data_IF_523304540339
#
_entry.id   IF_523304540339
#
_cell.length_a   1.000
_cell.length_b   1.000
_cell.length_c   1.000
_cell.angle_alpha   90.00
_cell.angle_beta   90.00
_cell.angle_gamma   90.00
#
_symmetry.space_group_name_H-M   'P 1'
#
loop_
_entity.id
_entity.type
_entity.pdbx_description
1 polymer ?
#
# COMPACT_ATOMS: atom_id res chain seq x y z
N UNK A 1 -17.84 33.07 -0.78
CA UNK A 1 -17.60 32.29 0.30
C UNK A 1 -17.43 30.90 0.17
N UNK A 2 -17.06 30.60 -0.51
CA UNK A 2 -16.89 29.08 -1.35
C UNK A 2 -16.25 27.80 -0.58
N UNK A 3 -16.95 28.06 0.86
CA UNK A 3 -16.20 26.63 1.74
C UNK A 3 -17.31 25.52 1.06
N UNK A 4 -16.59 24.84 0.26
CA UNK A 4 -16.65 23.39 -0.34
C UNK A 4 -15.58 22.96 1.00
N UNK A 5 -16.46 21.75 1.35
CA UNK A 5 -16.03 20.99 2.88
C UNK A 5 -15.73 19.93 1.92
N UNK A 6 -14.27 20.08 1.61
CA UNK A 6 -13.79 18.79 0.71
C UNK A 6 -13.82 17.82 1.28
N UNK A 7 -15.12 16.69 0.96
CA UNK A 7 -15.08 15.74 1.33
C UNK A 7 -14.08 14.84 1.64
N UNK A 8 -13.14 15.04 2.73
CA UNK A 8 -12.00 13.52 3.18
C UNK A 8 -12.82 12.41 3.10
N UNK A 9 -13.19 12.06 1.51
CA UNK A 9 -13.60 10.83 0.91
C UNK A 9 -12.56 9.86 1.74
N UNK A 10 -12.30 8.96 2.44
CA UNK A 10 -11.86 7.75 3.12
C UNK A 10 -11.07 7.17 1.78
N UNK A 11 -10.07 7.85 1.36
CA UNK A 11 -9.81 7.05 -0.08
C UNK A 11 -9.38 5.87 0.18
N UNK A 12 -10.15 4.58 0.30
CA UNK A 12 -9.90 3.16 0.25
C UNK A 12 -9.06 2.98 -1.75
N UNK A 13 -7.74 2.38 -1.53
CA UNK A 13 -7.76 2.00 -2.95
C UNK A 13 -8.42 1.17 -3.19
N UNK A 14 -9.04 1.29 -5.16
CA UNK A 14 -9.46 0.48 -5.16
C UNK A 14 -9.09 -1.00 -5.54
N UNK A 15 -9.52 -1.95 -5.59
CA UNK A 15 -9.65 -3.22 -5.54
C UNK A 15 -9.08 -3.69 -6.96
N UNK A 16 -9.62 -3.03 -7.97
CA UNK A 16 -8.87 -3.06 -9.52
C UNK A 16 -7.99 -2.46 -9.60
N UNK A 17 -7.53 -1.67 -9.25
CA UNK A 17 -6.31 -0.43 -9.17
C UNK A 17 -4.78 -1.57 -8.90
N UNK A 18 -5.48 -2.16 -7.94
CA UNK A 18 -4.19 -3.09 -6.75
C UNK A 18 -3.52 -3.69 -8.10
N UNK A 19 -4.64 -4.86 -8.72
CA UNK A 19 -4.06 -5.46 -10.21
C UNK A 19 -2.79 -5.02 -10.52
N UNK A 20 -2.90 -3.86 -10.82
CA UNK A 20 -2.06 -2.86 -11.68
C UNK A 20 -0.58 -2.44 -11.50
N UNK A 21 -0.78 -2.44 -9.42
CA UNK A 21 0.06 -2.19 -9.13
C UNK A 21 1.62 -3.19 -9.02
N UNK A 22 2.49 -2.50 -9.66
CA UNK A 22 3.63 -3.07 -9.73
C UNK A 22 4.75 -2.58 -8.72
N UNK A 23 5.67 -3.34 -8.26
CA UNK A 23 6.93 -2.91 -7.06
C UNK A 23 7.53 -2.24 -8.41
N UNK A 24 8.15 -0.67 -8.09
CA UNK A 24 8.93 0.11 -8.28
C UNK A 24 10.55 -0.51 -8.60
N UNK A 25 11.05 -1.63 -7.86
CA UNK A 25 12.53 -2.41 -7.79
C UNK A 25 11.91 -3.94 -8.98
N UNK A 26 11.05 -4.64 -8.02
CA UNK A 26 11.19 -5.92 -8.82
C UNK A 26 10.07 -6.00 -10.58
N UNK A 27 9.60 -5.23 -10.33
CA UNK A 27 8.18 -5.02 -11.21
C UNK A 27 7.13 -6.03 -10.93
N UNK A 28 7.52 -6.83 -10.16
CA UNK A 28 5.89 -7.87 -9.77
C UNK A 28 4.73 -6.96 -9.38
N UNK A 29 3.66 -7.62 -9.17
CA UNK A 29 2.28 -7.15 -8.71
C UNK A 29 2.74 -7.29 -7.20
N UNK A 30 2.21 -6.01 -6.49
CA UNK A 30 2.14 -5.97 -4.85
C UNK A 30 0.76 -6.17 -4.43
N UNK A 31 0.68 -7.10 -3.01
CA UNK A 31 -0.40 -7.43 -2.52
C UNK A 31 -0.75 -6.30 -1.18
N UNK A 32 -1.94 -5.36 -1.24
CA UNK A 32 -2.32 -5.10 -0.57
C UNK A 32 -2.91 -5.64 1.00
N UNK A 33 -2.41 -4.98 1.86
CA UNK A 33 -2.33 -5.53 3.64
C UNK A 33 -3.70 -4.69 4.48
N UNK A 34 -4.65 -5.38 4.12
CA UNK A 34 -6.24 -4.42 4.46
C UNK A 34 -5.55 -4.25 6.18
N UNK A 35 -4.83 -5.16 6.88
CA UNK A 35 -4.55 -5.27 8.15
C UNK A 35 -3.53 -3.87 8.87
N UNK A 36 -2.04 -3.54 7.99
CA UNK A 36 -1.83 -2.16 7.75
C UNK A 36 -1.70 -0.98 7.03
N UNK A 37 -2.84 -1.29 6.10
CA UNK A 37 -2.27 -0.34 4.49
C UNK A 37 -1.40 -0.14 4.39
N UNK A 38 -1.32 -1.23 3.79
CA UNK A 38 0.33 -1.52 2.97
C UNK A 38 0.54 -2.36 2.01
N UNK A 39 1.41 -1.89 0.88
CA UNK A 39 1.40 -2.56 0.08
C UNK A 39 2.82 -2.98 0.29
N UNK A 40 2.58 -5.11 -0.14
CA UNK A 40 3.78 -5.71 0.09
C UNK A 40 4.00 -6.30 -0.80
N UNK A 41 5.44 -6.20 -1.38
CA UNK A 41 6.12 -7.58 -2.07
C UNK A 41 6.64 -8.50 -1.21
N UNK A 42 5.65 -9.66 -1.54
CA UNK A 42 6.09 -10.73 -0.97
C UNK A 42 8.03 -11.06 -1.07
N UNK A 43 8.02 -10.98 -2.33
CA UNK A 43 9.33 -11.47 -3.45
C UNK A 43 10.56 -10.93 -3.01
N UNK A 44 10.69 -9.66 -1.97
CA UNK A 44 11.84 -8.85 -1.63
C UNK A 44 11.41 -8.57 -0.30
N UNK A 45 10.28 -8.73 0.46
CA UNK A 45 9.78 -8.95 1.92
C UNK A 45 10.00 -7.25 2.23
N UNK A 46 9.46 -6.47 1.08
CA UNK A 46 9.21 -5.18 1.64
C UNK A 46 7.87 -4.76 1.51
N UNK A 47 7.52 -2.93 2.16
CA UNK A 47 6.48 -2.52 2.47
C UNK A 47 6.20 -1.04 1.59
N UNK A 48 5.00 -0.59 1.17
CA UNK A 48 5.22 0.15 0.78
C UNK A 48 3.71 0.89 1.36
N UNK A 49 3.55 2.34 1.94
CA UNK A 49 2.60 2.78 2.84
C UNK A 49 1.60 3.62 1.81
N UNK A 50 0.28 3.19 1.76
CA UNK A 50 -0.50 4.03 1.45
C UNK A 50 -1.39 5.07 2.53
N UNK A 51 -1.46 6.17 1.87
CA UNK A 51 -1.54 7.74 2.46
C UNK A 51 -2.83 8.00 1.28
N UNK A 52 -4.13 8.04 2.37
CA UNK A 52 -5.36 8.92 1.41
C UNK A 52 -5.96 8.17 0.24
N UNK A 53 -5.34 6.51 0.19
CA UNK A 53 -5.53 5.54 -0.56
C UNK A 53 -4.56 6.34 -1.46
N UNK A 54 -3.37 6.84 -1.64
CA UNK A 54 -2.54 6.86 -2.67
C UNK A 54 -1.31 5.95 -2.40
N UNK A 55 -0.94 5.20 -3.43
CA UNK A 55 0.84 4.49 -3.19
C UNK A 55 1.38 5.52 -3.12
N UNK A 56 2.52 5.08 -1.86
CA UNK A 56 3.69 5.59 -1.79
C UNK A 56 4.67 4.59 -2.37
N UNK A 57 5.09 4.64 -3.62
CA UNK A 57 6.10 3.72 -4.16
C UNK A 57 7.45 4.45 -4.42
N UNK A 58 8.12 4.83 -3.58
CA UNK A 58 9.21 5.29 -3.82
C UNK A 58 10.49 4.12 -3.08
N UNK A 59 11.33 3.83 -4.19
CA UNK A 59 12.08 2.86 -3.89
C UNK A 59 12.41 2.81 -2.72
N UNK A 60 13.68 4.54 -2.16
CA UNK A 60 13.68 4.30 -1.12
C UNK A 60 13.15 4.15 0.42
N UNK A 61 12.19 4.55 0.56
CA UNK A 61 11.00 4.35 1.43
C UNK A 61 10.26 2.97 1.61
N UNK A 62 10.97 2.59 1.21
CA UNK A 62 9.91 0.83 1.06
C UNK A 62 10.64 0.29 2.12
N UNK A 63 9.75 0.02 3.39
CA UNK A 63 10.35 -0.78 4.59
C UNK A 63 10.45 -1.94 4.45
N UNK A 64 11.84 -2.57 4.71
CA UNK A 64 11.69 -4.08 4.91
C UNK A 64 11.18 -4.69 5.69
N UNK A 65 10.25 -6.07 5.70
CA UNK A 65 9.38 -6.66 6.26
C UNK A 65 10.52 -7.81 7.17
N UNK A 66 11.47 -7.39 7.76
CA UNK A 66 12.37 -8.26 8.72
C UNK A 66 10.64 -9.54 8.92
N UNK A 67 10.78 -10.88 9.00
CA UNK A 67 10.19 -12.29 9.45
C UNK A 67 9.56 -12.04 10.43
N UNK A 68 9.83 -10.67 11.05
CA UNK A 68 9.02 -10.89 12.50
C UNK A 68 7.46 -10.26 12.68
N UNK A 69 6.53 -10.18 11.79
CA UNK A 69 5.26 -9.85 11.74
C UNK A 69 4.62 -10.98 11.11
N UNK A 70 4.46 -11.62 11.76
CA UNK A 70 3.04 -13.07 11.93
C UNK A 70 2.08 -12.52 11.79
N UNK A 71 1.60 -12.76 9.87
CA UNK A 71 0.03 -12.97 9.75
C UNK A 71 -0.26 -13.82 10.84
N UNK A 72 -0.61 -13.80 11.85
CA UNK A 72 -1.86 -14.76 12.62
C UNK A 72 -3.00 -14.45 12.21
N UNK A 73 -3.74 -15.84 11.44
CA UNK A 73 -4.94 -15.74 11.19
C UNK A 73 -5.44 -16.15 12.60
N UNK A 74 -6.90 -15.34 12.87
CA UNK A 74 -7.70 -15.82 13.78
C UNK A 74 -9.24 -16.08 13.15
#
# INVERSE_FOLDING_TARGET
MGFWPWRRAAARINEGLLELLVCPLSKRPLRFCSKSGELINDSLGVAYKVIDGVPFLIPTDGRVLNESNESKPT
#
